data_IF_980074452913
#
_entry.id   IF_980074452913
#
_cell.length_a   1.000
_cell.length_b   1.000
_cell.length_c   1.000
_cell.angle_alpha   90.00
_cell.angle_beta   90.00
_cell.angle_gamma   90.00
#
_symmetry.space_group_name_H-M   'P 1'
#
loop_
_entity.id
_entity.type
_entity.pdbx_description
1 polymer ?
#
# COMPACT_ATOMS: atom_id res chain seq x y z
N UNK A 1 49.21 41.30 -14.34
CA UNK A 1 47.50 41.76 -13.64
C UNK A 1 47.17 40.87 -14.66
N UNK A 2 47.25 40.04 -15.71
CA UNK A 2 46.50 39.30 -16.55
C UNK A 2 46.11 37.77 -16.01
N UNK A 3 47.19 37.37 -15.33
CA UNK A 3 47.25 35.71 -15.10
C UNK A 3 46.20 35.55 -13.54
N UNK A 4 45.82 36.46 -12.62
CA UNK A 4 45.13 36.14 -11.18
C UNK A 4 43.66 36.36 -11.81
N UNK A 5 43.08 37.20 -12.71
CA UNK A 5 41.78 36.80 -12.69
C UNK A 5 41.52 35.28 -13.41
N UNK A 6 41.74 34.69 -13.40
CA UNK A 6 42.11 33.17 -14.78
C UNK A 6 41.92 31.86 -13.44
N UNK A 7 42.65 32.30 -12.75
CA UNK A 7 42.44 31.38 -11.17
C UNK A 7 41.42 31.31 -11.13
N UNK A 8 40.78 32.47 -10.51
CA UNK A 8 39.59 32.68 -9.69
C UNK A 8 38.39 31.93 -10.17
N UNK A 9 38.20 31.92 -11.46
CA UNK A 9 37.11 31.33 -12.49
C UNK A 9 37.27 30.05 -12.60
N UNK A 10 38.33 28.93 -12.47
CA UNK A 10 38.19 28.05 -12.64
C UNK A 10 37.99 27.22 -10.76
N UNK A 11 38.35 27.89 -10.05
CA UNK A 11 37.71 27.78 -8.77
C UNK A 11 36.31 27.70 -8.50
N UNK A 12 35.34 28.94 -9.26
CA UNK A 12 33.88 28.95 -8.89
C UNK A 12 33.18 27.86 -9.41
N UNK A 13 33.99 26.97 -10.78
CA UNK A 13 33.36 26.02 -11.32
C UNK A 13 33.36 24.44 -10.41
N UNK A 14 33.85 24.28 -9.68
CA UNK A 14 34.37 23.04 -9.04
C UNK A 14 33.26 23.20 -7.83
N UNK A 15 32.71 24.01 -7.27
CA UNK A 15 31.83 24.10 -6.03
C UNK A 15 29.96 23.81 -6.78
N UNK A 16 29.46 23.66 -8.06
CA UNK A 16 28.56 23.22 -8.73
C UNK A 16 28.13 22.31 -8.71
N UNK A 17 29.27 20.98 -8.42
CA UNK A 17 28.98 19.82 -8.26
C UNK A 17 28.46 18.94 -7.02
N UNK A 18 26.51 19.66 -6.96
CA UNK A 18 26.16 19.40 -6.01
C UNK A 18 25.48 17.52 -6.70
N UNK A 19 26.27 17.09 -5.94
CA UNK A 19 25.52 15.31 -6.54
C UNK A 19 24.48 15.28 -6.17
N UNK A 20 23.29 15.01 -6.90
CA UNK A 20 21.77 14.71 -6.24
C UNK A 20 21.79 13.34 -5.89
N UNK A 21 22.07 13.76 -4.79
CA UNK A 21 21.66 12.08 -4.12
C UNK A 21 20.76 11.28 -4.86
N UNK A 22 21.14 10.58 -6.00
CA UNK A 22 19.91 10.32 -6.07
C UNK A 22 19.54 9.07 -5.16
N UNK A 23 17.79 9.55 -4.77
CA UNK A 23 16.96 8.57 -3.86
C UNK A 23 16.99 7.49 -4.58
N UNK A 24 17.67 6.56 -3.84
CA UNK A 24 17.26 5.23 -4.63
C UNK A 24 15.65 5.21 -4.61
N UNK A 25 14.87 4.72 -5.10
CA UNK A 25 13.26 3.96 -4.84
C UNK A 25 13.59 3.22 -3.85
N UNK A 26 13.28 3.33 -2.85
CA UNK A 26 13.09 2.24 -1.24
C UNK A 26 12.18 1.27 -2.25
N UNK A 27 12.79 0.01 -2.55
CA UNK A 27 11.94 -0.99 -2.65
C UNK A 27 11.51 -1.70 -1.91
N UNK A 28 10.10 -0.76 -1.61
CA UNK A 28 9.60 -1.23 -0.51
C UNK A 28 9.04 -3.42 -1.24
N UNK A 29 9.54 -3.97 -0.11
CA UNK A 29 9.41 -5.77 -0.15
C UNK A 29 8.40 -6.07 -0.49
N UNK A 30 7.14 -5.51 -0.82
CA UNK A 30 5.88 -6.36 -1.27
C UNK A 30 5.38 -7.42 -2.31
N UNK A 31 5.73 -9.04 -1.87
CA UNK A 31 5.73 -10.02 -2.44
C UNK A 31 4.77 -10.24 -3.06
N UNK A 32 3.27 -10.06 -2.90
CA UNK A 32 2.06 -10.55 -3.37
C UNK A 32 1.08 -9.94 -2.72
N UNK A 33 0.16 -8.97 -3.53
CA UNK A 33 -1.41 -8.90 -2.78
C UNK A 33 -2.36 -9.32 -3.81
N UNK A 34 -3.64 -9.24 -3.17
CA UNK A 34 -4.85 -9.39 -4.21
C UNK A 34 -6.13 -8.85 -3.36
N UNK A 35 -7.20 -8.41 -4.31
CA UNK A 35 -8.60 -8.47 -3.22
C UNK A 35 -9.02 -9.80 -2.92
N UNK A 36 -9.57 -9.77 -2.14
CA UNK A 36 -10.50 -11.21 -1.47
C UNK A 36 -12.11 -11.34 -0.94
N UNK A 37 -12.59 -12.37 -1.32
CA UNK A 37 -13.41 -12.31 0.25
C UNK A 37 -13.48 -12.45 1.45
N UNK A 38 -12.48 -12.84 1.53
CA UNK A 38 -11.95 -13.74 3.31
C UNK A 38 -10.89 -13.97 3.59
N UNK A 39 -10.16 -14.37 4.58
CA UNK A 39 -8.55 -14.91 5.08
C UNK A 39 -8.72 -16.32 5.91
N UNK A 40 -8.59 -17.41 5.29
CA UNK A 40 -7.63 -18.06 7.00
C UNK A 40 -7.51 -18.24 7.57
N UNK A 41 -7.49 -18.99 8.84
CA UNK A 41 -7.44 -18.53 10.29
C UNK A 41 -5.51 -17.92 10.11
N UNK A 42 -4.64 -18.56 9.28
CA UNK A 42 -3.28 -18.49 9.17
C UNK A 42 -3.27 -17.18 8.30
N UNK A 43 -3.88 -16.64 7.58
CA UNK A 43 -3.80 -15.32 7.46
C UNK A 43 -3.90 -15.15 5.36
N UNK A 44 -4.28 -16.30 5.21
CA UNK A 44 -4.24 -16.93 3.57
C UNK A 44 -5.31 -16.13 2.78
N UNK A 45 -5.16 -15.76 1.84
CA UNK A 45 -6.50 -15.01 1.08
C UNK A 45 -7.42 -15.90 0.50
N UNK A 46 -8.65 -16.26 0.82
CA UNK A 46 -10.10 -17.17 0.19
C UNK A 46 -10.28 -16.17 -0.84
N UNK A 47 -11.01 -16.83 -1.42
CA UNK A 47 -11.95 -16.30 -2.56
C UNK A 47 -11.59 -15.24 -3.33
N UNK A 48 -10.38 -15.01 -3.47
CA UNK A 48 -10.11 -13.80 -4.90
C UNK A 48 -10.68 -13.28 -5.55
N UNK A 49 -11.13 -11.95 -5.95
CA UNK A 49 -12.02 -11.80 -7.21
C UNK A 49 -11.46 -9.81 -6.94
N UNK A 50 -12.00 -8.87 -7.37
CA UNK A 50 -12.50 -7.50 -7.69
C UNK A 50 -13.81 -7.18 -7.62
N UNK A 51 -14.49 -8.36 -7.95
CA UNK A 51 -15.74 -7.82 -8.05
C UNK A 51 -17.11 -8.52 -6.67
N UNK A 52 -17.51 -7.48 -6.43
CA UNK A 52 -18.26 -8.25 -4.87
C UNK A 52 -19.96 -7.86 -5.56
N UNK A 53 -20.61 -8.24 -4.21
CA UNK A 53 -22.06 -7.65 -4.54
C UNK A 53 -22.63 -7.22 -2.96
N UNK A 54 -23.78 -6.30 -2.90
CA UNK A 54 -23.94 -6.06 -1.76
C UNK A 54 -24.17 -6.92 -0.75
N UNK A 55 -24.41 -7.98 -1.14
CA UNK A 55 -24.77 -9.28 0.06
C UNK A 55 -23.42 -10.20 0.53
N UNK A 56 -22.45 -9.57 0.14
CA UNK A 56 -21.43 -10.36 0.55
C UNK A 56 -20.79 -9.68 1.66
N UNK A 57 -19.85 -10.42 2.35
CA UNK A 57 -19.85 -9.73 3.81
C UNK A 57 -19.16 -8.78 3.78
N UNK A 58 -17.88 -8.89 3.12
CA UNK A 58 -16.55 -7.94 3.39
C UNK A 58 -15.91 -7.88 2.08
N UNK A 59 -15.00 -6.78 1.83
CA UNK A 59 -13.82 -7.02 0.62
C UNK A 59 -12.57 -7.08 1.39
N UNK A 60 -11.90 -7.95 1.34
CA UNK A 60 -10.52 -8.16 2.00
C UNK A 60 -9.01 -7.06 1.21
N UNK A 61 -8.41 -6.17 1.47
CA UNK A 61 -7.51 -6.08 0.50
C UNK A 61 -5.81 -6.79 1.49
N UNK A 62 -5.43 -7.94 0.93
CA UNK A 62 -4.63 -8.65 1.29
C UNK A 62 -3.37 -8.56 0.88
N UNK A 63 -1.88 -8.34 1.16
CA UNK A 63 -0.42 -8.05 1.42
C UNK A 63 0.35 -9.31 1.83
N UNK A 64 1.26 -9.49 1.51
CA UNK A 64 2.43 -10.77 1.25
C UNK A 64 3.69 -10.00 1.73
N UNK A 65 3.93 -9.29 2.47
CA UNK A 65 4.96 -8.58 2.78
C UNK A 65 6.26 -9.45 3.56
N UNK A 66 7.44 -8.92 2.77
CA UNK A 66 8.83 -9.05 3.32
C UNK A 66 9.45 -8.55 4.76
N UNK A 67 9.92 -9.57 5.29
CA UNK A 67 10.11 -8.60 6.71
C UNK A 67 11.40 -8.32 6.88
N UNK A 68 11.86 -7.11 7.68
CA UNK A 68 13.43 -7.04 7.60
C UNK A 68 13.47 -6.58 8.96
N UNK A 69 14.77 -6.41 9.70
CA UNK A 69 15.20 -6.22 11.00
C UNK A 69 14.19 -4.56 11.58
N UNK A 70 13.42 -4.31 10.69
CA UNK A 70 12.55 -2.83 11.43
C UNK A 70 10.82 -2.98 11.12
N UNK A 71 10.30 -2.27 12.31
CA UNK A 71 9.18 -2.68 12.49
C UNK A 71 8.96 -1.48 11.73
N UNK A 72 7.60 -1.83 10.63
CA UNK A 72 6.77 -1.22 9.69
C UNK A 72 5.09 -0.75 9.89
N UNK A 73 4.91 0.21 9.55
CA UNK A 73 3.16 0.94 9.86
C UNK A 73 2.82 0.32 8.72
N UNK A 74 1.31 0.05 8.52
CA UNK A 74 0.46 0.07 6.98
C UNK A 74 -0.43 0.77 7.73
N UNK A 75 -0.87 1.36 6.63
CA UNK A 75 -2.02 1.92 6.33
C UNK A 75 -3.13 1.42 5.09
N UNK A 76 -4.30 1.03 5.52
CA UNK A 76 -5.18 1.12 4.28
C UNK A 76 -6.23 2.01 4.14
N UNK A 77 -6.11 2.77 3.22
CA UNK A 77 -7.46 3.82 3.21
C UNK A 77 -7.95 3.41 2.45
N UNK A 78 -9.05 3.41 2.34
CA UNK A 78 -10.62 2.91 1.64
C UNK A 78 -11.51 4.48 0.81
N UNK A 79 -11.67 4.50 -0.22
CA UNK A 79 -12.31 5.44 -0.92
C UNK A 79 -14.02 5.21 -1.20
N UNK A 80 -14.93 5.76 -1.38
CA UNK A 80 -16.40 6.07 -1.91
C UNK A 80 -15.65 5.52 -3.88
N UNK A 81 -17.25 5.44 -4.60
CA UNK A 81 -16.78 5.10 -5.98
C UNK A 81 -16.54 6.45 -6.18
N UNK A 82 -17.30 7.71 -5.33
CA UNK A 82 -16.87 9.35 -6.02
C UNK A 82 -15.90 9.91 -5.12
N UNK A 83 -14.83 9.10 -4.88
CA UNK A 83 -13.29 9.56 -4.25
C UNK A 83 -13.08 10.20 -3.15
N UNK A 84 -13.78 10.08 -2.46
CA UNK A 84 -13.92 10.09 -1.08
C UNK A 84 -13.30 9.62 0.05
N UNK A 85 -12.47 9.96 0.88
CA UNK A 85 -12.05 9.02 1.77
C UNK A 85 -13.37 8.05 2.74
N UNK A 86 -13.18 6.86 2.75
CA UNK A 86 -14.52 6.67 3.38
C UNK A 86 -13.88 5.88 5.02
N UNK A 87 -13.05 5.05 4.80
CA UNK A 87 -12.60 4.63 5.93
C UNK A 87 -11.39 4.55 6.35
N UNK A 88 -9.99 4.05 7.60
CA UNK A 88 -8.85 3.64 7.51
C UNK A 88 -8.67 2.97 8.40
N UNK A 89 -7.53 2.44 8.27
CA UNK A 89 -6.89 0.81 9.08
C UNK A 89 -5.54 0.63 8.90
N UNK A 90 -5.31 0.43 10.28
CA UNK A 90 -3.74 0.54 10.88
C UNK A 90 -3.36 -0.78 11.32
N UNK A 91 -2.13 -1.53 10.63
CA UNK A 91 -1.33 -2.50 11.15
C UNK A 91 0.31 -2.94 11.32
N UNK A 92 0.70 -3.30 11.95
CA UNK A 92 2.14 -3.25 11.98
C UNK A 92 3.09 -4.56 11.78
N UNK A 93 3.99 -4.40 11.15
CA UNK A 93 4.75 -6.08 10.67
C UNK A 93 5.62 -5.55 11.64
N UNK A 94 6.20 -6.44 12.38
CA UNK A 94 6.99 -6.81 13.63
C UNK A 94 8.34 -6.88 12.53
N UNK A 95 9.50 -6.72 12.96
CA UNK A 95 10.30 -6.93 12.68
C UNK A 95 10.83 -8.77 12.93
N UNK A 96 11.81 -8.85 12.10
CA UNK A 96 12.73 -10.38 12.15
C UNK A 96 13.07 -10.74 13.24
N UNK A 97 12.92 -11.56 14.44
CA UNK A 97 13.48 -11.95 15.23
C UNK A 97 14.20 -12.97 15.38
N UNK A 98 15.71 -13.04 14.65
CA UNK A 98 16.68 -14.28 14.79
C UNK A 98 16.54 -15.02 13.51
N UNK A 99 16.96 -16.07 13.66
CA UNK A 99 16.94 -17.33 12.47
C UNK A 99 15.73 -18.24 12.62
N UNK A 100 14.61 -17.80 12.94
CA UNK A 100 13.65 -19.04 13.33
C UNK A 100 12.43 -18.23 12.70
N UNK A 101 12.11 -17.00 12.40
CA UNK A 101 10.88 -15.75 11.77
C UNK A 101 10.63 -16.67 10.35
N UNK A 102 9.38 -16.17 9.97
CA UNK A 102 8.73 -16.21 8.81
C UNK A 102 9.19 -15.34 8.01
N UNK A 103 10.19 -15.16 6.84
CA UNK A 103 10.56 -14.38 6.40
C UNK A 103 9.81 -13.03 5.58
N UNK A 104 8.00 -13.62 5.35
CA UNK A 104 7.38 -12.90 4.84
C UNK A 104 5.90 -13.28 6.01
N UNK A 105 5.38 -12.04 6.16
CA UNK A 105 4.24 -12.06 6.99
C UNK A 105 3.25 -11.45 5.98
N UNK A 106 1.60 -12.59 5.89
CA UNK A 106 0.57 -11.55 5.53
C UNK A 106 -0.19 -10.79 6.50
N UNK A 107 -0.62 -9.72 5.89
CA UNK A 107 -1.37 -8.44 6.70
C UNK A 107 -2.56 -8.12 5.64
N UNK A 108 -3.63 -7.86 6.28
CA UNK A 108 -4.88 -7.41 5.46
C UNK A 108 -6.01 -6.53 6.52
N UNK A 109 -6.58 -5.97 5.78
CA UNK A 109 -7.66 -4.86 6.03
C UNK A 109 -9.23 -5.91 5.50
N UNK A 110 -9.77 -5.05 6.18
CA UNK A 110 -11.47 -5.62 5.58
C UNK A 110 -12.12 -4.01 5.60
N UNK A 111 -12.85 -4.17 4.21
CA UNK A 111 -14.10 -3.10 4.52
C UNK A 111 -15.22 -4.37 4.25
N UNK A 112 -16.35 -3.95 5.54
CA UNK A 112 -17.38 -4.39 5.78
C UNK A 112 -18.77 -4.20 4.51
N UNK A 113 -18.72 -4.83 3.92
CA UNK A 113 -20.31 -5.00 3.31
C UNK A 113 -21.60 -4.76 3.45
N UNK A 114 -22.09 -6.03 3.67
CA UNK A 114 -23.52 -6.43 3.93
C UNK A 114 -23.97 -6.02 5.53
N UNK A 115 -24.93 -5.04 5.53
CA UNK A 115 -25.95 -4.15 6.71
C UNK A 115 -24.80 -3.29 7.22
N UNK A 116 -23.73 -2.77 6.27
CA UNK A 116 -23.35 -0.84 6.40
C UNK A 116 -23.70 -0.43 5.58
N UNK A 117 -23.45 0.70 5.17
CA UNK A 117 -23.48 2.14 4.56
C UNK A 117 -22.55 1.70 3.00
N UNK A 118 -21.89 0.73 3.38
CA UNK A 118 -21.15 0.40 1.98
C UNK A 118 -22.05 -0.80 0.72
N UNK A 119 -23.07 -0.95 1.77
CA UNK A 119 -23.93 -1.82 0.96
C UNK A 119 -25.04 -0.82 -0.26
N UNK A 120 -24.95 -0.01 0.43
CA UNK A 120 -25.73 1.23 -0.50
C UNK A 120 -25.18 2.23 -1.07
N UNK A 121 -23.96 2.07 -1.52
CA UNK A 121 -22.76 2.55 -2.29
C UNK A 121 -22.13 1.86 -3.23
N UNK A 122 -23.42 1.20 -4.17
CA UNK A 122 -22.35 0.03 -5.27
C UNK A 122 -21.61 1.35 -6.45
N UNK A 123 -20.81 0.45 -6.88
CA UNK A 123 -19.77 1.48 -8.00
C UNK A 123 -18.12 1.06 -7.64
N UNK A 124 -17.22 1.48 -8.35
CA UNK A 124 -16.09 1.15 -8.08
C UNK A 124 -15.58 2.08 -6.84
N UNK A 125 -15.00 1.15 -6.48
CA UNK A 125 -13.79 1.39 -4.81
C UNK A 125 -12.57 1.23 -5.26
N UNK A 126 -12.24 2.02 -4.43
CA UNK A 126 -10.72 1.91 -4.32
C UNK A 126 -9.94 2.05 -3.07
N UNK A 127 -8.86 1.08 -2.97
CA UNK A 127 -7.91 1.16 -1.30
C UNK A 127 -6.69 1.21 -1.95
N UNK A 128 -5.73 2.59 -0.96
CA UNK A 128 -4.68 2.86 -1.35
C UNK A 128 -4.13 2.43 -0.28
N UNK A 129 -2.94 1.27 -0.73
CA UNK A 129 -1.94 0.61 0.78
C UNK A 129 -0.75 1.69 0.87
N UNK A 130 -0.37 2.77 1.77
CA UNK A 130 0.48 3.10 2.54
C UNK A 130 1.71 2.73 3.76
N UNK A 131 2.45 2.22 3.30
CA UNK A 131 3.48 1.79 4.29
C UNK A 131 4.55 3.06 4.55
N UNK A 132 4.66 3.19 6.03
CA UNK A 132 5.27 4.21 6.41
C UNK A 132 5.45 5.37 6.09
N UNK A 133 4.14 6.04 5.62
CA UNK A 133 3.73 7.23 4.87
C UNK A 133 4.24 6.95 3.84
N UNK A 134 4.59 6.21 3.01
CA UNK A 134 4.88 6.44 1.56
C UNK A 134 3.55 5.18 0.60
N UNK A 135 2.69 5.64 -0.73
CA UNK A 135 1.94 4.88 -0.81
C UNK A 135 2.65 4.11 -1.68
N UNK A 136 2.28 2.49 -1.81
CA UNK A 136 3.07 1.50 -2.21
C UNK A 136 2.17 0.80 -3.19
N UNK A 137 0.81 1.15 -3.47
CA UNK A 137 -0.10 0.11 -4.46
C UNK A 137 -1.76 0.45 -4.04
N UNK A 138 -2.01 0.52 -5.19
CA UNK A 138 -3.26 0.94 -5.37
C UNK A 138 -3.70 -0.23 -5.78
N UNK A 139 -5.36 -0.46 -5.08
CA UNK A 139 -6.32 -1.47 -5.78
C UNK A 139 -7.82 -0.88 -5.50
N UNK A 140 -8.17 -1.35 -6.88
CA UNK A 140 -9.44 -1.36 -7.36
C UNK A 140 -10.14 -2.38 -7.46
N UNK A 141 -11.63 -2.53 -6.98
CA UNK A 141 -12.87 -3.46 -6.72
C UNK A 141 -14.25 -2.91 -7.52
N UNK A 142 -15.05 -3.81 -7.21
CA UNK A 142 -16.33 -2.84 -7.56
C UNK A 142 -17.19 -3.94 -6.95
N UNK A 143 -18.51 -3.31 -6.38
CA UNK A 143 -19.17 -3.43 -5.57
C UNK A 143 -20.47 -3.42 -6.65
N UNK A 144 -21.40 -4.74 -6.36
CA UNK A 144 -22.46 -4.69 -7.63
C UNK A 144 -23.99 -4.76 -7.33
N UNK A 145 -24.97 -4.16 -7.04
CA UNK A 145 -26.35 -4.95 -6.66
C UNK A 145 -26.75 -6.03 -6.89
N UNK A 146 -27.03 -7.26 -6.35
CA UNK A 146 -27.29 -8.10 -7.04
C UNK A 146 -28.40 -8.02 -8.02
N UNK A 147 -28.62 -8.93 -8.57
CA UNK A 147 -29.41 -8.30 -9.69
C UNK A 147 -30.97 -9.00 -9.11
N UNK A 148 -31.69 -8.28 -9.07
CA UNK A 148 -33.47 -8.49 -8.91
C UNK A 148 -33.82 -9.49 -10.15
N UNK A 149 -34.10 -10.62 -9.51
CA UNK A 149 -34.97 -11.37 -10.89
C UNK A 149 -36.15 -11.09 -10.74
#
# INVERSE_FOLDING_TARGET
MRMIVLALVALALLLMGGGALASHPMFFPLSEHTIAKDVTDSGMPLYRTTTFTTDDEQAVSWLLIWRDSKSHTVEWRWYWPEGRTYARSFSTIPPIDGFTGMWAAPVWSCLKIKGTDVAYLPGNWRVDVIVDYRKVLTQYFTINTPYAC
#
